data_IF_837287920337
#
_entry.id   IF_837287920337
#
_cell.length_a   1.000
_cell.length_b   1.000
_cell.length_c   1.000
_cell.angle_alpha   90.00
_cell.angle_beta   90.00
_cell.angle_gamma   90.00
#
_symmetry.space_group_name_H-M   'P 1'
#
loop_
_entity.id
_entity.type
_entity.pdbx_description
1 polymer ?
#
# COMPACT_ATOMS: atom_id res chain seq x y z
N UNK A 1 -32.15 -0.04 3.90
CA UNK A 1 -30.70 -0.61 4.16
C UNK A 1 -30.41 -0.28 2.60
N UNK A 2 -29.08 0.43 2.65
CA UNK A 2 -28.81 0.07 1.00
C UNK A 2 -28.55 -0.63 0.73
N UNK A 3 -28.66 -1.76 -0.40
CA UNK A 3 -28.55 -2.68 -1.05
C UNK A 3 -26.72 -2.60 -1.76
N UNK A 4 -25.59 -2.97 -0.78
CA UNK A 4 -24.47 -2.99 -1.40
C UNK A 4 -24.56 -4.37 -2.24
N UNK A 5 -24.83 -3.99 -3.46
CA UNK A 5 -23.91 -4.76 -4.42
C UNK A 5 -22.73 -4.79 -4.37
N UNK A 6 -22.35 -5.92 -4.43
CA UNK A 6 -21.52 -6.71 -4.15
C UNK A 6 -20.78 -7.13 -5.70
N UNK A 7 -20.24 -5.74 -6.87
CA UNK A 7 -19.99 -6.05 -7.93
C UNK A 7 -18.69 -6.30 -8.04
N UNK A 8 -18.21 -7.47 -7.67
CA UNK A 8 -17.00 -7.90 -8.21
C UNK A 8 -15.82 -8.15 -7.13
N UNK A 9 -15.38 -9.14 -6.82
CA UNK A 9 -13.97 -9.25 -6.51
C UNK A 9 -12.81 -8.62 -7.25
N UNK A 10 -11.91 -7.47 -6.94
CA UNK A 10 -11.56 -7.05 -7.44
C UNK A 10 -10.57 -7.07 -8.45
N UNK A 11 -10.69 -7.45 -9.81
CA UNK A 11 -10.06 -8.53 -10.73
C UNK A 11 -8.48 -7.59 -11.17
N UNK A 12 -8.52 -6.24 -11.24
CA UNK A 12 -7.40 -5.91 -11.54
C UNK A 12 -7.44 -4.77 -10.89
N UNK A 13 -5.96 -3.75 -10.54
CA UNK A 13 -5.92 -2.67 -10.07
C UNK A 13 -4.73 -1.84 -10.20
N UNK A 14 -4.52 -0.86 -10.07
CA UNK A 14 -3.23 0.44 -10.93
C UNK A 14 -2.64 0.51 -9.79
N UNK A 15 -1.00 0.92 -9.76
CA UNK A 15 -0.36 1.85 -8.39
C UNK A 15 0.46 2.43 -9.34
N UNK A 16 0.58 3.96 -9.12
CA UNK A 16 1.41 4.68 -10.17
C UNK A 16 2.23 5.34 -8.89
N UNK A 17 3.71 5.83 -9.17
CA UNK A 17 4.25 6.58 -7.95
C UNK A 17 5.06 7.23 -9.26
N UNK A 18 4.77 9.34 -8.74
CA UNK A 18 5.50 10.34 -9.60
C UNK A 18 4.69 10.12 -11.05
N UNK A 19 5.33 10.20 -12.05
CA UNK A 19 4.80 9.81 -13.28
C UNK A 19 4.77 8.58 -13.93
N UNK A 20 5.30 7.35 -12.83
CA UNK A 20 5.63 5.75 -13.59
C UNK A 20 4.34 4.93 -12.83
N UNK A 21 3.88 4.45 -14.10
CA UNK A 21 3.30 3.13 -13.72
C UNK A 21 3.81 1.54 -13.23
N UNK A 22 3.46 1.21 -12.26
CA UNK A 22 4.00 -0.03 -11.99
C UNK A 22 3.23 -1.11 -12.15
N UNK A 23 2.24 -1.09 -12.26
CA UNK A 23 1.29 -2.10 -12.44
C UNK A 23 1.34 -3.63 -13.00
N UNK A 24 2.90 -3.46 -13.79
CA UNK A 24 3.19 -5.06 -14.19
C UNK A 24 3.81 -5.54 -13.10
N UNK A 25 4.54 -4.94 -12.29
CA UNK A 25 5.89 -5.44 -11.46
C UNK A 25 5.08 -5.86 -10.01
N UNK A 26 3.44 -5.93 -10.03
CA UNK A 26 2.99 -5.67 -8.97
C UNK A 26 2.09 -7.05 -8.52
N UNK A 27 1.92 -8.02 -8.01
CA UNK A 27 1.21 -9.37 -8.10
C UNK A 27 0.47 -8.66 -7.14
N UNK A 28 0.37 -8.15 -5.82
CA UNK A 28 -0.66 -7.75 -4.83
C UNK A 28 -0.14 -5.92 -4.11
N UNK A 29 -1.33 -5.67 -4.21
CA UNK A 29 -1.42 -4.52 -3.36
C UNK A 29 -2.23 -4.26 -2.28
N UNK A 30 -2.06 -3.59 -1.04
CA UNK A 30 -2.75 -4.22 0.42
C UNK A 30 -2.60 -2.83 0.84
N UNK A 31 -3.42 -1.57 1.32
CA UNK A 31 -3.64 -1.00 1.94
C UNK A 31 -3.84 -1.21 3.17
N UNK A 32 -3.07 -0.91 4.60
CA UNK A 32 -3.83 -1.56 5.77
C UNK A 32 -3.81 0.44 6.88
N UNK A 33 -4.76 0.13 7.54
CA UNK A 33 -4.83 1.03 8.31
C UNK A 33 -4.64 0.71 9.54
N UNK A 34 -3.68 1.56 10.45
CA UNK A 34 -3.64 0.77 11.86
C UNK A 34 -3.70 1.70 12.77
N UNK A 35 -4.83 1.81 13.86
CA UNK A 35 -5.27 2.69 14.70
C UNK A 35 -4.88 1.97 15.82
N UNK A 36 -4.15 3.08 16.91
CA UNK A 36 -3.45 2.81 18.19
C UNK A 36 -4.83 3.58 19.08
N UNK A 37 -5.10 2.33 19.75
CA UNK A 37 -6.04 2.40 21.19
C UNK A 37 -5.65 2.64 22.42
N UNK A 38 -5.95 3.50 23.02
CA UNK A 38 -5.76 4.01 24.44
C UNK A 38 -6.87 3.37 25.32
N UNK A 39 -6.64 2.57 26.42
CA UNK A 39 -7.72 2.02 27.62
C UNK A 39 -8.12 2.90 28.52
N UNK A 40 -8.70 3.40 29.05
CA UNK A 40 -9.34 4.50 30.20
C UNK A 40 -9.80 3.43 31.33
N UNK A 41 -9.48 2.62 32.28
CA UNK A 41 -10.49 2.39 33.40
C UNK A 41 -10.68 3.57 34.28
N UNK A 42 -11.87 3.77 34.97
CA UNK A 42 -12.55 4.81 35.63
C UNK A 42 -12.37 3.99 36.96
N UNK A 43 -12.31 5.18 37.95
CA UNK A 43 -12.76 4.76 39.36
C UNK A 43 -13.98 4.00 39.32
N UNK A 44 -14.87 3.90 38.98
CA UNK A 44 -16.59 3.29 38.67
C UNK A 44 -15.83 1.58 38.36
N UNK A 45 -14.62 1.35 37.45
CA UNK A 45 -14.59 -0.26 37.15
C UNK A 45 -15.12 -0.05 35.44
N UNK A 46 -15.93 1.35 35.05
CA UNK A 46 -15.77 1.35 33.69
C UNK A 46 -14.82 1.15 32.78
N UNK A 47 -14.57 0.59 31.66
CA UNK A 47 -13.80 0.60 30.47
C UNK A 47 -14.06 1.94 29.73
N UNK A 48 -12.68 2.41 29.25
CA UNK A 48 -13.20 3.52 27.71
C UNK A 48 -12.29 3.05 26.68
N UNK A 49 -12.41 3.14 25.72
CA UNK A 49 -11.55 3.04 24.60
C UNK A 49 -11.48 4.37 24.10
N UNK A 50 -10.30 4.98 23.93
CA UNK A 50 -9.88 5.92 22.88
C UNK A 50 -9.31 5.67 21.53
N UNK A 51 -9.80 6.22 20.32
CA UNK A 51 -9.10 5.81 18.82
C UNK A 51 -7.80 7.22 18.56
N UNK A 52 -6.79 6.41 18.19
CA UNK A 52 -5.99 7.91 17.79
C UNK A 52 -6.27 8.14 16.62
N UNK A 53 -5.19 8.77 15.91
CA UNK A 53 -5.35 9.27 14.54
C UNK A 53 -4.36 7.83 13.45
N UNK A 54 -5.10 6.94 12.61
CA UNK A 54 -4.89 6.10 11.95
C UNK A 54 -3.43 6.39 10.83
N UNK A 55 -2.61 5.25 11.08
CA UNK A 55 -1.06 4.97 10.64
C UNK A 55 -1.47 4.19 9.30
N UNK A 56 -1.26 4.41 7.91
CA UNK A 56 -1.47 3.51 7.27
C UNK A 56 0.02 3.31 6.48
N UNK A 57 -0.47 1.39 5.96
CA UNK A 57 1.19 1.22 4.87
C UNK A 57 0.51 0.45 4.20
N UNK A 58 0.95 0.38 2.78
CA UNK A 58 0.60 -0.02 1.86
C UNK A 58 1.97 -0.95 1.14
N UNK A 59 1.50 -2.16 1.47
CA UNK A 59 2.22 -3.90 1.24
C UNK A 59 1.77 -4.09 0.00
N UNK A 60 2.86 -4.34 -0.83
CA UNK A 60 3.09 -4.87 -2.26
C UNK A 60 3.95 -6.08 -2.20
N UNK A 61 3.38 -6.74 -2.99
CA UNK A 61 4.56 -7.84 -3.38
C UNK A 61 4.64 -7.64 -4.60
N UNK A 62 5.98 -7.84 -5.26
CA UNK A 62 6.96 -7.42 -5.96
C UNK A 62 7.47 -9.10 -6.91
N UNK A 63 7.34 -8.71 -8.29
CA UNK A 63 8.11 -9.00 -9.09
C UNK A 63 9.42 -8.98 -9.36
N UNK A 64 10.24 -9.45 -8.87
CA UNK A 64 11.73 -8.82 -9.30
C UNK A 64 12.70 -8.91 -10.63
N UNK A 65 12.56 -7.64 -10.96
CA UNK A 65 12.77 -7.27 -12.02
C UNK A 65 14.49 -6.65 -11.66
N UNK A 66 15.17 -6.92 -12.38
CA UNK A 66 16.74 -6.61 -12.09
C UNK A 66 17.34 -5.83 -13.47
N UNK A 67 17.29 -6.12 -14.67
CA UNK A 67 17.51 -5.94 -15.89
C UNK A 67 17.03 -5.09 -16.81
N UNK A 68 15.78 -4.89 -16.77
CA UNK A 68 14.97 -3.48 -16.69
C UNK A 68 15.34 -2.29 -16.18
N UNK A 69 15.98 -1.32 -17.09
CA UNK A 69 16.45 0.11 -16.03
C UNK A 69 15.25 0.73 -15.19
N UNK A 70 13.65 0.66 -15.90
CA UNK A 70 12.63 0.81 -15.64
C UNK A 70 12.68 0.17 -14.04
N UNK A 71 13.00 -0.77 -13.26
CA UNK A 71 12.84 -1.48 -12.98
C UNK A 71 12.10 -0.96 -11.44
N UNK A 72 10.95 -1.54 -10.88
CA UNK A 72 10.51 -1.00 -9.36
C UNK A 72 11.37 -1.61 -8.46
N UNK A 73 12.14 -2.45 -7.98
CA UNK A 73 13.01 -2.58 -7.27
C UNK A 73 14.62 -1.80 -7.35
N UNK A 74 14.80 -1.42 -8.73
CA UNK A 74 15.86 -0.26 -8.93
C UNK A 74 15.10 1.14 -8.20
N UNK A 75 14.29 1.38 -9.05
CA UNK A 75 13.39 2.33 -8.17
C UNK A 75 13.43 2.68 -6.57
N UNK A 76 13.19 1.61 -5.85
CA UNK A 76 12.86 1.74 -4.30
C UNK A 76 14.34 1.94 -4.07
N UNK A 77 15.35 1.10 -4.75
CA UNK A 77 16.68 1.57 -4.12
C UNK A 77 16.95 3.03 -4.20
N UNK A 78 16.99 3.45 -5.50
CA UNK A 78 17.46 4.78 -5.86
C UNK A 78 16.87 5.51 -5.00
N UNK A 79 15.65 5.27 -4.54
CA UNK A 79 14.91 6.32 -3.67
C UNK A 79 14.51 5.97 -2.27
N UNK A 80 15.42 5.29 -1.68
CA UNK A 80 15.16 4.95 -0.35
C UNK A 80 15.16 5.66 0.59
N UNK A 81 14.55 6.14 1.29
CA UNK A 81 14.49 7.13 2.75
C UNK A 81 13.84 8.53 1.81
N UNK A 82 13.14 8.40 0.73
CA UNK A 82 12.17 9.43 0.31
C UNK A 82 10.98 9.53 -0.04
N UNK A 83 10.63 10.66 0.48
CA UNK A 83 8.66 10.47 -0.06
C UNK A 83 8.59 10.77 -0.94
N UNK A 84 7.62 10.05 -2.09
CA UNK A 84 7.14 9.91 -3.01
C UNK A 84 5.46 10.15 -3.41
N UNK A 85 4.92 10.89 -4.21
CA UNK A 85 3.48 10.53 -4.23
C UNK A 85 3.58 9.67 -4.93
N UNK A 86 1.97 8.85 -4.80
CA UNK A 86 1.73 7.61 -5.34
C UNK A 86 0.29 7.90 -5.59
N UNK A 87 -0.31 7.56 -6.61
CA UNK A 87 -2.10 6.98 -6.37
C UNK A 87 -2.38 5.44 -6.66
N UNK A 88 -3.29 4.96 -5.87
CA UNK A 88 -3.35 3.51 -5.87
C UNK A 88 -4.98 3.62 -6.01
N UNK A 89 -5.55 2.70 -7.10
CA UNK A 89 -6.74 2.42 -7.47
C UNK A 89 -6.73 1.01 -7.49
N UNK A 90 -7.60 0.40 -6.53
CA UNK A 90 -7.93 -0.90 -6.02
C UNK A 90 -8.66 -1.71 -6.85
N UNK A 91 -10.05 -0.70 -7.92
CA UNK A 91 -10.50 -1.45 -8.94
C UNK A 91 -10.12 -1.30 -10.45
N UNK A 92 -10.42 -1.64 -11.60
CA UNK A 92 -10.18 -1.29 -12.97
C UNK A 92 -11.34 -0.87 -13.18
N UNK A 93 -11.58 0.45 -13.75
CA UNK A 93 -13.09 1.35 -14.26
C UNK A 93 -13.65 2.62 -13.64
N UNK A 94 -13.86 3.68 -14.71
CA UNK A 94 -14.29 4.87 -14.20
C UNK A 94 -14.74 5.04 -13.06
N UNK A 95 -15.06 4.36 -12.06
CA UNK A 95 -16.19 4.54 -11.02
C UNK A 95 -15.54 4.41 -9.86
N UNK A 96 -14.38 3.63 -9.80
CA UNK A 96 -13.28 3.00 -9.17
C UNK A 96 -12.81 4.87 -8.25
N UNK A 97 -12.89 4.71 -7.04
CA UNK A 97 -11.83 5.17 -5.79
C UNK A 97 -10.45 5.44 -6.21
N UNK A 98 -9.95 6.73 -6.35
CA UNK A 98 -8.46 6.66 -6.56
C UNK A 98 -8.04 6.87 -5.09
N UNK A 99 -7.14 6.36 -4.35
CA UNK A 99 -6.22 6.56 -3.23
C UNK A 99 -5.25 7.78 -3.65
N UNK A 100 -4.81 8.64 -2.73
CA UNK A 100 -3.59 9.10 -3.42
C UNK A 100 -2.72 9.34 -1.51
N UNK A 101 -1.24 9.16 -1.66
CA UNK A 101 -0.95 8.37 -1.01
C UNK A 101 0.54 9.31 -0.67
N UNK A 102 1.48 9.45 -0.13
CA UNK A 102 2.84 10.12 0.40
C UNK A 102 3.21 8.73 0.75
N UNK A 103 3.81 7.80 0.00
CA UNK A 103 4.89 6.65 0.29
C UNK A 103 6.13 7.40 0.98
N UNK A 104 6.93 6.92 2.18
CA UNK A 104 7.99 6.34 2.50
C UNK A 104 8.67 5.55 1.45
N UNK A 105 9.77 5.81 1.20
CA UNK A 105 10.24 4.88 0.20
C UNK A 105 11.58 4.11 0.19
N UNK A 106 11.33 2.58 0.60
CA UNK A 106 12.07 1.41 1.26
C UNK A 106 12.04 0.71 0.15
N UNK A 107 13.21 -0.02 0.11
CA UNK A 107 14.02 -1.10 -0.63
C UNK A 107 13.56 -2.66 -0.25
N UNK A 108 12.83 -3.23 -1.27
CA UNK A 108 12.73 -4.61 -0.70
C UNK A 108 13.58 -5.34 -0.64
N UNK A 109 13.44 -6.64 -0.45
CA UNK A 109 14.66 -7.70 -0.46
C UNK A 109 15.02 -7.94 -1.89
N UNK A 110 16.55 -8.24 -2.48
CA UNK A 110 16.53 -8.67 -3.38
C UNK A 110 16.93 -10.34 -3.31
N UNK A 111 16.94 -11.56 -4.23
CA UNK A 111 16.77 -12.41 -4.56
C UNK A 111 15.44 -13.63 -4.02
N UNK A 112 15.91 -14.80 -4.20
CA UNK A 112 14.85 -15.71 -4.17
C UNK A 112 15.12 -17.30 -4.26
N UNK A 113 14.78 -18.06 -4.05
CA UNK A 113 14.53 -19.53 -4.44
C UNK A 113 15.13 -19.41 -5.61
N UNK A 114 16.57 -20.62 -5.42
CA UNK A 114 16.43 -20.98 -7.34
C UNK A 114 15.33 -22.07 -7.61
N UNK A 115 15.15 -21.41 -8.89
CA UNK A 115 14.22 -22.43 -9.94
C UNK A 115 12.40 -21.87 -9.98
N UNK A 116 12.89 -20.89 -9.32
CA UNK A 116 11.44 -20.03 -9.01
C UNK A 116 11.99 -18.86 -9.46
N UNK A 117 10.49 -18.09 -9.83
CA UNK A 117 10.59 -16.40 -9.95
C UNK A 117 10.61 -15.77 -8.42
N UNK A 118 11.82 -15.17 -8.94
CA UNK A 118 12.13 -14.30 -7.56
C UNK A 118 10.94 -12.78 -7.24
N UNK A 119 10.45 -13.19 -6.25
CA UNK A 119 9.38 -12.57 -5.26
C UNK A 119 9.66 -11.52 -3.90
N UNK A 120 9.71 -10.78 -3.66
CA UNK A 120 9.56 -9.61 -2.91
C UNK A 120 8.57 -9.47 -2.49
N UNK A 121 8.01 -9.24 -0.89
CA UNK A 121 7.08 -8.44 -0.25
C UNK A 121 8.06 -6.98 0.11
N UNK A 122 7.32 -5.72 0.35
CA UNK A 122 7.67 -4.64 0.34
C UNK A 122 6.86 -3.66 1.20
N UNK A 123 6.95 -3.10 2.52
CA UNK A 123 5.42 -2.63 2.76
C UNK A 123 6.18 -0.75 3.02
N UNK A 124 5.63 0.01 2.42
CA UNK A 124 6.05 1.17 2.29
C UNK A 124 4.84 2.29 3.26
N UNK A 125 5.41 2.88 4.34
CA UNK A 125 4.39 3.52 5.27
C UNK A 125 3.88 4.72 4.63
N UNK A 126 2.87 5.42 4.66
CA UNK A 126 2.05 6.41 4.27
C UNK A 126 2.30 7.57 5.83
N UNK A 127 3.13 8.45 4.72
CA UNK A 127 3.38 10.18 5.51
C UNK A 127 2.02 10.36 5.47
N UNK A 128 1.64 10.77 6.76
CA UNK A 128 -0.06 11.95 6.60
C UNK A 128 -1.02 10.50 6.22
N UNK A 129 -2.15 11.42 6.05
CA UNK A 129 -3.17 10.40 5.61
C UNK A 129 -3.68 10.52 4.36
N UNK A 130 -4.13 9.22 3.47
CA UNK A 130 -4.87 8.94 2.09
C UNK A 130 -6.07 9.84 1.70
N UNK A 131 -5.80 10.38 1.01
CA UNK A 131 -6.89 11.16 0.40
C UNK A 131 -7.58 10.15 -0.88
N UNK A 132 -8.83 10.24 -0.74
CA UNK A 132 -9.72 9.60 -1.25
C UNK A 132 -11.08 10.19 -2.14
N UNK A 133 -10.78 10.19 -3.50
CA UNK A 133 -11.41 10.94 -5.02
C UNK A 133 -12.34 9.94 -5.74
#
# INVERSE_FOLDING_TARGET
>A
MPKITNTGYYPAGTLSIGTDEYTLAIDSAVLTPTTPTTVINDIGGGVQQIAGIPVWALALSIVQDLATASSFSQYLIANAGQIKSATYKPQAGATSKTFTLNLLIIPASIGGAGGSVAKSTVTLPVSGQPTIA
#
